data_IF_758495055127
#
_entry.id   IF_758495055127
#
_cell.length_a   1.000
_cell.length_b   1.000
_cell.length_c   1.000
_cell.angle_alpha   90.00
_cell.angle_beta   90.00
_cell.angle_gamma   90.00
#
_symmetry.space_group_name_H-M   'P 1'
#
loop_
_entity.id
_entity.type
_entity.pdbx_description
1 polymer ?
#
# COMPACT_ATOMS: atom_id res chain seq x y z
N UNK A 1 -1.97 17.45 -6.77
CA UNK A 1 -1.11 16.50 -6.16
C UNK A 1 -1.26 14.96 -7.29
N UNK A 2 -0.35 14.53 -7.47
CA UNK A 2 -0.45 12.99 -7.93
C UNK A 2 0.54 11.96 -6.69
N UNK A 3 0.21 10.64 -6.49
CA UNK A 3 0.36 9.56 -5.65
C UNK A 3 1.88 9.45 -6.65
N UNK A 4 3.25 9.22 -6.12
CA UNK A 4 4.11 8.81 -6.26
C UNK A 4 4.84 7.49 -5.68
N UNK A 5 5.06 6.27 -6.63
CA UNK A 5 5.26 5.29 -6.75
C UNK A 5 6.70 5.10 -7.26
N UNK A 6 7.46 4.34 -5.81
CA UNK A 6 8.97 4.17 -6.18
C UNK A 6 8.93 2.59 -6.99
N UNK A 7 9.68 3.41 -8.41
CA UNK A 7 9.82 1.49 -9.00
C UNK A 7 10.80 0.42 -8.51
N UNK A 8 11.70 0.98 -7.76
CA UNK A 8 12.73 0.25 -6.97
C UNK A 8 13.06 1.03 -5.24
N UNK A 9 12.90 -0.29 -4.55
CA UNK A 9 13.17 0.04 -3.10
C UNK A 9 13.82 -1.07 -2.25
N UNK A 10 14.50 -0.75 -1.27
CA UNK A 10 14.96 -1.72 -0.33
C UNK A 10 14.20 -2.61 0.36
N UNK A 11 14.63 -3.53 0.07
CA UNK A 11 13.79 -5.05 0.38
C UNK A 11 13.91 -4.67 2.20
N UNK A 12 14.72 -3.97 2.28
CA UNK A 12 14.85 -4.25 4.14
C UNK A 12 13.40 -3.33 4.52
N UNK A 13 12.75 -2.16 3.89
CA UNK A 13 11.93 -1.83 4.52
C UNK A 13 10.85 -2.01 4.97
N UNK A 14 9.36 -1.83 6.27
CA UNK A 14 8.60 -2.50 6.27
C UNK A 14 7.60 -2.26 5.33
N UNK A 15 7.72 -1.20 5.01
CA UNK A 15 6.79 -0.18 4.14
C UNK A 15 7.52 0.20 2.43
N UNK A 16 7.06 0.31 1.58
CA UNK A 16 7.15 1.52 0.68
C UNK A 16 7.34 2.75 0.62
N UNK A 17 8.00 3.81 0.83
CA UNK A 17 7.73 5.10 1.19
C UNK A 17 6.59 6.02 -0.21
N UNK A 18 5.75 5.58 -0.22
CA UNK A 18 4.73 5.96 -1.30
C UNK A 18 4.37 7.89 -0.88
N UNK A 19 4.44 8.76 -1.30
CA UNK A 19 4.00 10.23 -1.22
C UNK A 19 3.31 11.01 -2.30
N UNK A 20 3.14 12.19 -1.57
CA UNK A 20 2.23 13.33 -2.90
C UNK A 20 3.32 14.25 -3.34
N UNK A 21 2.90 14.37 -4.60
CA UNK A 21 4.03 15.20 -4.81
C UNK A 21 3.34 16.18 -5.74
N UNK A 22 3.63 17.77 -5.84
CA UNK A 22 3.29 18.99 -6.81
C UNK A 22 2.84 18.58 -8.22
N UNK A 23 2.18 19.03 -9.03
CA UNK A 23 1.96 18.27 -10.43
C UNK A 23 2.88 19.08 -11.12
N UNK A 24 3.43 20.07 -10.72
CA UNK A 24 4.82 21.00 -11.15
C UNK A 24 5.56 20.21 -11.27
N UNK A 25 5.82 18.78 -10.49
CA UNK A 25 7.37 18.59 -10.31
C UNK A 25 7.57 17.33 -11.49
N UNK A 26 8.48 17.06 -12.49
CA UNK A 26 8.37 16.14 -13.54
C UNK A 26 8.78 14.79 -12.31
N UNK A 27 7.95 13.13 -12.97
CA UNK A 27 8.38 12.33 -12.74
C UNK A 27 9.17 11.43 -13.46
N UNK A 28 10.57 10.85 -13.36
CA UNK A 28 11.38 10.09 -14.11
C UNK A 28 10.47 8.61 -14.60
N UNK A 29 10.90 8.10 -15.33
CA UNK A 29 10.89 7.39 -15.69
C UNK A 29 11.18 5.34 -13.79
N UNK A 30 12.00 5.99 -13.72
CA UNK A 30 11.89 5.59 -12.65
C UNK A 30 11.10 4.64 -11.34
N UNK A 31 9.85 5.77 -11.32
CA UNK A 31 8.75 5.76 -10.78
C UNK A 31 7.44 5.86 -11.11
N UNK A 32 6.38 5.31 -10.55
CA UNK A 32 5.01 5.27 -11.05
C UNK A 32 4.26 6.14 -10.50
N UNK A 33 3.26 7.12 -11.13
CA UNK A 33 2.66 8.08 -11.09
C UNK A 33 0.95 7.73 -10.79
N UNK A 34 -0.22 7.75 -9.79
CA UNK A 34 -1.30 7.62 -9.87
C UNK A 34 -1.58 9.47 -9.28
N UNK A 35 -2.17 9.69 -10.75
CA UNK A 35 -2.69 11.51 -10.79
C UNK A 35 -3.99 11.48 -9.94
N UNK A 36 -4.85 10.50 -9.71
CA UNK A 36 -6.20 10.70 -9.21
C UNK A 36 -6.50 10.38 -8.14
N UNK A 37 -5.24 9.93 -7.19
CA UNK A 37 -4.74 9.41 -5.94
C UNK A 37 -5.40 9.93 -4.48
N UNK A 38 -6.60 9.63 -4.07
CA UNK A 38 -7.21 9.92 -2.96
C UNK A 38 -6.06 9.62 -1.56
N UNK A 39 -6.16 10.49 -0.52
CA UNK A 39 -6.01 9.51 1.10
C UNK A 39 -6.26 8.00 1.35
N UNK A 40 -7.04 7.58 0.91
CA UNK A 40 -7.65 6.12 0.83
C UNK A 40 -6.93 5.64 0.21
N UNK A 41 -6.38 5.70 -1.25
CA UNK A 41 -5.43 5.07 -1.67
C UNK A 41 -4.02 5.21 -1.65
N UNK A 42 -3.71 6.31 -0.56
CA UNK A 42 -2.20 6.17 0.06
C UNK A 42 -2.18 5.59 0.91
N UNK A 43 -3.39 5.29 1.66
CA UNK A 43 -3.51 4.38 3.16
C UNK A 43 -3.54 2.91 2.88
N UNK A 44 -4.36 2.47 1.69
CA UNK A 44 -4.12 0.89 1.46
C UNK A 44 -3.07 0.56 0.69
N UNK A 45 -2.34 1.16 -0.22
CA UNK A 45 -0.73 0.68 -0.50
C UNK A 45 0.37 1.46 0.72
N UNK A 46 -0.06 1.81 1.28
CA UNK A 46 0.82 2.24 2.47
C UNK A 46 0.75 1.57 3.84
N UNK A 47 -0.13 0.40 3.16
CA UNK A 47 -0.17 -1.12 4.89
C UNK A 47 0.15 -1.66 4.63
N UNK A 48 0.53 -2.44 5.69
CA UNK A 48 1.29 -4.09 5.47
C UNK A 48 0.34 -5.45 5.02
N UNK A 49 -0.91 -4.97 4.29
CA UNK A 49 -1.84 -5.84 3.78
C UNK A 49 -1.45 -5.63 2.08
N UNK A 50 -1.09 -4.84 1.99
CA UNK A 50 -0.49 -3.97 0.67
C UNK A 50 1.00 -4.78 0.23
N UNK A 51 1.76 -4.12 1.30
CA UNK A 51 3.09 -4.96 1.49
C UNK A 51 3.23 -6.75 1.31
N UNK A 52 2.48 -6.95 2.21
CA UNK A 52 2.40 -8.50 1.85
C UNK A 52 1.55 -9.56 0.42
N UNK A 53 0.84 -8.58 -0.48
CA UNK A 53 1.09 -8.60 -1.60
C UNK A 53 2.31 -8.40 -2.48
N UNK A 54 2.47 -7.02 -2.42
CA UNK A 54 3.67 -6.74 -3.34
C UNK A 54 4.92 -7.69 -2.91
N UNK A 55 5.25 -8.01 -1.92
CA UNK A 55 6.26 -8.68 -1.37
C UNK A 55 6.73 -10.04 -2.25
N UNK A 56 5.15 -10.89 -2.73
CA UNK A 56 4.69 -11.92 -3.15
C UNK A 56 5.05 -11.80 -4.58
N UNK A 57 4.29 -10.79 -5.11
CA UNK A 57 3.70 -10.36 -6.62
C UNK A 57 4.74 -9.62 -7.88
N UNK A 58 5.35 -9.02 -6.85
CA UNK A 58 6.51 -7.95 -7.43
C UNK A 58 7.83 -8.64 -8.08
N UNK A 59 7.99 -8.18 -9.36
CA UNK A 59 9.46 -8.47 -9.32
C UNK A 59 10.63 -7.98 -8.64
N UNK A 60 12.01 -8.09 -8.64
CA UNK A 60 12.58 -7.98 -7.57
C UNK A 60 14.18 -7.38 -8.96
N UNK A 61 14.70 -6.57 -8.36
CA UNK A 61 16.09 -5.83 -8.45
C UNK A 61 17.43 -6.78 -7.63
N UNK A 62 17.71 -7.55 -7.78
CA UNK A 62 18.46 -8.88 -6.94
C UNK A 62 17.35 -9.33 -6.07
N UNK A 63 17.69 -8.32 -5.17
CA UNK A 63 16.81 -8.91 -3.80
C UNK A 63 15.33 -7.68 -3.39
N UNK A 64 15.87 -6.69 -3.91
CA UNK A 64 15.18 -5.22 -3.67
C UNK A 64 13.63 -4.94 -4.31
N UNK A 65 12.79 -4.79 -3.82
CA UNK A 65 11.41 -4.71 -4.35
C UNK A 65 11.70 -3.64 -5.81
N UNK A 66 11.29 -4.72 -6.30
CA UNK A 66 10.75 -3.78 -8.18
C UNK A 66 9.34 -3.44 -8.44
N UNK A 67 9.00 -2.52 -7.71
CA UNK A 67 7.20 -2.14 -8.11
C UNK A 67 6.68 -2.33 -9.90
N UNK A 68 5.58 -3.01 -9.59
CA UNK A 68 4.89 -3.03 -11.29
C UNK A 68 3.60 -2.64 -10.90
N UNK A 69 3.04 -1.30 -11.97
CA UNK A 69 1.61 -1.99 -11.63
C UNK A 69 0.80 -2.97 -12.81
N UNK A 70 1.18 -3.34 -13.80
CA UNK A 70 0.52 -4.42 -14.17
C UNK A 70 0.98 -6.05 -12.95
N UNK A 71 1.58 -5.96 -12.49
CA UNK A 71 2.15 -7.02 -11.54
C UNK A 71 1.83 -7.06 -10.38
N UNK A 72 1.77 -5.97 -9.98
CA UNK A 72 1.24 -5.77 -8.16
C UNK A 72 -0.14 -4.82 -8.53
N UNK A 73 -0.50 -3.47 -8.84
CA UNK A 73 -1.11 -2.77 -8.34
C UNK A 73 -2.69 -3.16 -9.28
N UNK A 74 -2.50 -3.59 -10.26
CA UNK A 74 -3.70 -4.44 -10.77
C UNK A 74 -3.99 -5.24 -10.85
N UNK A 75 -3.34 -6.15 -10.19
CA UNK A 75 -3.84 -7.48 -9.88
C UNK A 75 -3.94 -7.66 -7.90
N UNK A 76 -3.87 -6.38 -7.73
CA UNK A 76 -4.12 -6.66 -6.05
C UNK A 76 -5.48 -6.66 -5.93
N UNK A 77 -5.80 -7.34 -4.94
CA UNK A 77 -7.29 -7.79 -4.37
C UNK A 77 -7.59 -6.67 -3.80
N UNK A 78 -8.47 -5.87 -4.12
CA UNK A 78 -8.59 -4.71 -3.24
C UNK A 78 -10.06 -5.07 -2.22
N UNK A 79 -10.39 -4.01 -1.55
CA UNK A 79 -11.41 -4.51 -0.47
C UNK A 79 -12.90 -4.26 -1.37
N UNK A 80 -13.33 -4.14 -2.09
CA UNK A 80 -14.25 -3.87 -2.62
C UNK A 80 -15.71 -4.14 -1.70
N UNK A 81 -15.62 -4.65 -0.95
CA UNK A 81 -16.74 -4.37 -0.07
C UNK A 81 -16.64 -3.36 1.54
N UNK A 82 -15.92 -2.95 1.34
CA UNK A 82 -15.46 -1.56 2.23
C UNK A 82 -16.88 -0.63 2.18
N UNK A 83 -17.11 -0.39 3.31
CA UNK A 83 -18.03 0.24 3.90
C UNK A 83 -17.46 1.59 4.25
N UNK A 84 -18.37 3.17 3.52
CA UNK A 84 -17.47 4.23 3.65
C UNK A 84 -17.07 4.51 5.15
N UNK A 85 -17.65 3.90 6.17
CA UNK A 85 -17.06 4.37 7.42
C UNK A 85 -15.51 3.78 7.94
N UNK A 86 -15.65 2.40 6.88
CA UNK A 86 -14.25 2.24 6.81
C UNK A 86 -13.63 2.25 6.11
N UNK A 87 -13.62 3.37 5.18
CA UNK A 87 -12.91 4.17 4.30
C UNK A 87 -12.58 5.41 4.55
N UNK A 88 -13.77 5.94 5.65
CA UNK A 88 -13.17 7.00 5.90
C UNK A 88 -12.04 6.87 7.31
N UNK A 89 -11.88 5.65 7.26
CA UNK A 89 -11.41 5.10 9.13
C UNK A 89 -9.75 4.81 8.09
N UNK A 90 -9.50 4.51 7.62
CA UNK A 90 -8.03 4.41 6.58
C UNK A 90 -7.76 6.02 5.67
N UNK A 91 -8.79 6.60 5.29
CA UNK A 91 -8.66 7.94 5.22
C UNK A 91 -7.79 8.45 6.40
N UNK A 92 -8.25 8.41 7.42
CA UNK A 92 -8.17 9.18 8.32
C UNK A 92 -6.56 8.86 9.19
N UNK A 93 -6.33 7.58 8.92
CA UNK A 93 -5.48 7.17 8.87
C UNK A 93 -4.14 7.27 8.91
N UNK A 94 -4.45 7.22 7.24
CA UNK A 94 -3.31 7.65 5.88
C UNK A 94 -2.98 9.08 6.41
N UNK A 95 -3.63 10.03 6.58
CA UNK A 95 -3.11 11.69 7.11
C UNK A 95 -2.36 11.41 8.37
N UNK A 96 -3.13 10.87 9.08
CA UNK A 96 -2.02 10.79 10.34
C UNK A 96 -0.66 10.11 10.44
N UNK A 97 -0.20 9.10 9.04
CA UNK A 97 0.65 8.53 8.69
C UNK A 97 1.52 10.14 7.83
N UNK A 98 1.07 10.99 7.41
CA UNK A 98 1.37 12.13 6.38
C UNK A 98 2.11 13.05 7.77
N UNK A 99 1.21 13.10 8.51
CA UNK A 99 1.21 14.00 9.79
C UNK A 99 2.26 13.56 10.51
N UNK A 100 2.56 12.36 10.92
CA UNK A 100 3.67 11.97 11.72
C UNK A 100 5.01 12.03 10.83
N UNK A 101 5.13 12.03 9.23
CA UNK A 101 6.24 12.06 8.72
C UNK A 101 6.94 13.51 8.76
N UNK A 102 5.50 14.43 9.07
CA UNK A 102 5.65 16.36 8.87
C UNK A 102 6.71 16.47 10.12
N UNK A 103 6.31 15.71 11.19
CA UNK A 103 7.20 16.40 11.83
C UNK A 103 9.00 15.85 12.13
N UNK A 104 9.39 15.73 11.33
CA UNK A 104 10.38 15.21 10.86
C UNK A 104 10.95 16.17 9.72
N UNK A 105 11.19 17.71 9.49
CA UNK A 105 11.36 18.29 8.37
C UNK A 105 12.34 17.97 7.74
N UNK A 106 13.98 17.71 8.65
CA UNK A 106 15.23 16.99 8.48
C UNK A 106 15.47 15.78 8.03
N UNK A 107 14.53 15.14 8.12
CA UNK A 107 14.96 13.88 7.79
C UNK A 107 14.15 13.38 6.60
N UNK A 108 15.10 13.02 5.62
CA UNK A 108 14.53 11.95 4.40
C UNK A 108 13.51 10.63 4.61
N UNK A 109 12.91 10.39 3.53
CA UNK A 109 12.06 9.22 3.63
C UNK A 109 12.70 8.05 3.68
N UNK A 110 14.36 8.10 3.43
CA UNK A 110 14.87 6.53 3.47
C UNK A 110 15.32 6.62 5.03
N UNK A 111 15.51 7.94 5.73
CA UNK A 111 15.68 7.82 7.14
C UNK A 111 14.30 6.89 8.62
N UNK A 112 13.61 7.97 7.45
CA UNK A 112 12.31 7.72 8.32
C UNK A 112 11.35 6.23 7.99
N UNK A 113 12.00 5.48 7.18
CA UNK A 113 11.51 4.25 6.79
C UNK A 113 12.62 3.00 6.83
N UNK A 114 13.74 3.45 7.30
CA UNK A 114 14.88 2.48 7.71
C UNK A 114 14.21 1.58 9.01
N UNK A 115 14.28 0.40 9.20
CA UNK A 115 13.84 -0.60 10.03
C UNK A 115 14.36 0.21 11.42
N UNK A 116 15.72 0.18 11.88
CA UNK A 116 16.62 0.72 13.22
C UNK A 116 16.16 1.92 13.60
N UNK A 117 15.88 3.12 12.88
CA UNK A 117 15.42 4.65 12.87
C UNK A 117 13.77 5.04 12.92
N UNK A 118 13.07 4.00 12.41
CA UNK A 118 11.57 4.49 12.02
C UNK A 118 11.49 5.10 13.14
N UNK A 119 11.04 6.56 12.94
CA UNK A 119 10.45 6.70 14.71
C UNK A 119 9.00 6.47 14.94
N UNK A 120 8.82 6.25 16.20
CA UNK A 120 7.76 5.77 17.15
C UNK A 120 6.66 6.21 16.56
N UNK A 121 6.82 7.59 16.71
CA UNK A 121 5.42 8.38 16.10
C UNK A 121 4.93 7.72 14.41
N UNK A 122 5.89 7.55 13.73
CA UNK A 122 5.70 6.79 12.52
C UNK A 122 5.01 5.53 12.36
N UNK A 123 5.70 4.66 13.16
CA UNK A 123 5.69 3.54 13.34
C UNK A 123 4.35 3.40 13.97
N UNK A 124 3.73 4.10 15.15
CA UNK A 124 2.34 3.98 15.61
C UNK A 124 1.75 4.36 14.81
N UNK A 125 1.31 5.38 13.80
CA UNK A 125 0.94 5.69 12.63
C UNK A 125 0.39 4.46 11.50
N UNK A 126 1.59 3.94 11.44
CA UNK A 126 1.34 2.38 10.26
C UNK A 126 0.29 1.43 11.08
N UNK A 127 0.87 1.17 12.35
CA UNK A 127 0.53 0.05 12.91
C UNK A 127 -1.75 0.14 13.19
N UNK A 128 -1.89 1.83 13.35
CA UNK A 128 -3.23 2.32 12.93
C UNK A 128 -4.08 2.09 11.99
N UNK A 129 -3.06 2.49 11.42
CA UNK A 129 -3.26 2.24 9.46
C UNK A 129 -3.97 0.80 8.96
N UNK A 130 -2.58 -0.05 9.60
CA UNK A 130 -2.59 -1.35 9.61
C UNK A 130 -4.20 -2.15 9.80
N UNK A 131 -4.46 -1.44 11.13
CA UNK A 131 -5.41 -1.95 11.53
C UNK A 131 -6.46 -1.70 10.87
N UNK A 132 -6.99 -0.56 10.93
CA UNK A 132 -7.98 0.59 9.57
C UNK A 132 -8.16 -0.22 8.19
N UNK A 133 -7.06 -1.08 7.52
CA UNK A 133 -7.43 -1.62 6.24
C UNK A 133 -7.65 -3.06 6.99
N UNK A 134 -6.96 -3.87 7.65
CA UNK A 134 -7.31 -5.37 8.00
C UNK A 134 -8.63 -4.69 7.80
N UNK A 135 -9.23 -4.26 8.58
CA UNK A 135 -11.15 -4.12 9.18
C UNK A 135 -11.56 -4.00 7.62
N UNK A 136 -11.35 -3.77 6.44
CA UNK A 136 -11.88 -3.64 5.32
C UNK A 136 -11.93 -4.83 4.45
N UNK A 137 -10.80 -5.84 4.95
CA UNK A 137 -10.93 -7.43 4.09
C UNK A 137 -11.52 -8.64 5.45
N UNK A 138 -11.21 -7.89 6.66
CA UNK A 138 -12.24 -8.63 7.41
C UNK A 138 -12.22 -8.27 9.08
N UNK A 139 -13.81 -8.91 9.59
CA UNK A 139 -13.76 -8.47 11.48
C UNK A 139 -12.43 -9.38 12.21
N UNK A 140 -12.08 -10.58 11.11
CA UNK A 140 -10.74 -11.48 12.24
C UNK A 140 -9.48 -10.28 12.24
N UNK A 141 -8.45 -10.39 12.97
CA UNK A 141 -6.72 -9.78 13.00
C UNK A 141 -6.37 -10.62 12.17
N UNK A 142 -5.71 -10.07 11.33
CA UNK A 142 -4.57 -10.77 10.55
C UNK A 142 -3.03 -11.01 10.98
N UNK A 143 -2.67 -12.37 12.11
CA UNK A 143 -2.02 -12.12 12.91
C UNK A 143 -0.05 -12.37 12.15
N UNK A 144 -0.17 -12.58 10.90
CA UNK A 144 1.02 -12.54 10.19
C UNK A 144 1.14 -12.07 9.06
N UNK A 145 2.07 -12.09 8.52
CA UNK A 145 2.21 -11.83 7.03
C UNK A 145 1.56 -12.82 5.82
N UNK A 146 2.13 -13.97 6.51
CA UNK A 146 1.46 -15.00 5.41
C UNK A 146 -0.15 -15.63 5.51
N UNK A 147 -0.47 -14.79 6.97
CA UNK A 147 -2.16 -14.96 6.79
C UNK A 147 -2.52 -14.05 6.01
N UNK A 148 -1.97 -12.46 5.84
CA UNK A 148 -2.84 -11.89 4.85
C UNK A 148 -2.66 -12.44 3.50
N UNK A 149 -1.33 -12.93 3.27
CA UNK A 149 -0.90 -13.48 1.77
C UNK A 149 -1.99 -14.45 1.54
N UNK A 150 -2.30 -15.27 2.31
CA UNK A 150 -3.70 -16.39 2.04
C UNK A 150 -4.65 -15.83 1.65
N UNK A 151 -5.19 -15.28 2.61
CA UNK A 151 -6.38 -14.13 2.19
C UNK A 151 -6.48 -13.55 1.30
N UNK A 152 -5.32 -12.96 0.90
CA UNK A 152 -5.51 -11.80 -0.63
C UNK A 152 -5.31 -13.21 -1.77
N UNK A 153 -4.44 -14.34 -1.65
CA UNK A 153 -4.59 -14.77 -3.02
C UNK A 153 -6.39 -15.71 -2.91
N UNK A 154 -6.57 -16.44 -1.74
CA UNK A 154 -7.81 -16.75 -2.12
C UNK A 154 -8.84 -15.81 -2.60
N UNK A 155 -9.27 -14.51 -2.14
CA UNK A 155 -10.02 -13.38 -2.96
C UNK A 155 -9.52 -12.44 -4.21
N UNK A 156 -8.33 -13.03 -4.72
CA UNK A 156 -8.14 -12.97 -6.16
C UNK A 156 -8.25 -14.01 -6.38
N UNK A 157 -8.56 -15.29 -6.43
CA UNK A 157 -8.99 -16.71 -7.31
C UNK A 157 -10.83 -15.92 -7.12
N UNK A 158 -11.30 -15.76 -6.52
CA UNK A 158 -12.66 -15.37 -6.13
C UNK A 158 -12.99 -14.32 -6.89
N UNK A 159 -12.03 -13.21 -7.44
CA UNK A 159 -12.33 -12.11 -8.06
C UNK A 159 -11.68 -12.22 -9.48
N UNK A 160 -10.90 -13.31 -9.92
CA UNK A 160 -11.03 -13.76 -11.18
C UNK A 160 -11.97 -14.56 -11.81
N UNK A 161 -11.99 -15.71 -10.79
CA UNK A 161 -13.53 -16.66 -11.25
C UNK A 161 -14.31 -16.05 -12.00
N UNK A 162 -14.75 -14.74 -11.12
CA UNK A 162 -16.06 -14.21 -11.38
C UNK A 162 -15.68 -13.13 -12.86
N UNK A 163 -14.76 -12.72 -12.85
CA UNK A 163 -14.26 -11.87 -14.33
C UNK A 163 -14.59 -13.18 -15.51
N UNK A 164 -13.90 -14.19 -15.28
CA UNK A 164 -14.32 -15.40 -16.10
C UNK A 164 -16.10 -16.10 -16.52
N UNK A 165 -16.54 -16.28 -15.48
CA UNK A 165 -17.84 -15.98 -15.35
C UNK A 165 -18.98 -14.72 -16.29
N UNK A 166 -18.23 -13.67 -16.55
CA UNK A 166 -18.76 -12.74 -17.05
C UNK A 166 -18.66 -12.65 -18.42
N UNK A 167 -17.62 -12.85 -18.69
CA UNK A 167 -16.92 -12.99 -20.32
C UNK A 167 -17.27 -14.37 -21.35
N UNK A 168 -18.02 -15.03 -20.33
CA UNK A 168 -18.39 -16.27 -20.77
C UNK A 168 -20.20 -15.80 -21.06
N UNK A 169 -20.42 -15.48 -20.61
CA UNK A 169 -21.82 -14.62 -20.69
C UNK A 169 -22.12 -13.53 -21.60
N UNK A 170 -21.28 -12.77 -22.39
CA UNK A 170 -21.28 -12.06 -23.72
C UNK A 170 -20.99 -12.55 -24.80
#
# INVERSE_FOLDING_TARGET
NYLLIPGVSSERRKYIPFGFISPEIMASNLVNISQSAEPYHFGILSSTMHMAWMRYTAGRLKSDYRYSIGLVYNNFPWPINATDKQKAKVEQAAQAVLAARAQFPDSTLADLYDPLTMPAQLTKAHAALDKAVDTCYRSQPFTNELNRMQFLFALYEELTAEDEGLIKDT
#
